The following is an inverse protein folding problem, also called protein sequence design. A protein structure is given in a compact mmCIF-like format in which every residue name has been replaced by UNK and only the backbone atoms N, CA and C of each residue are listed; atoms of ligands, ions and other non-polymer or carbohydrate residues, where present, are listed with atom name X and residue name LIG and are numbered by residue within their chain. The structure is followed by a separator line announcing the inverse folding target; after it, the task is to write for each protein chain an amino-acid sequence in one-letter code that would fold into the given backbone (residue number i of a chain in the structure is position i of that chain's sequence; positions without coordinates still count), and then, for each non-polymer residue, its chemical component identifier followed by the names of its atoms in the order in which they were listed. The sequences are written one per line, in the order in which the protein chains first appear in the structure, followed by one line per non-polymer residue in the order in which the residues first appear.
data_IF_240480061482
#
_entry.id   IF_240480061482
#
_cell.length_a   1.000
_cell.length_b   1.000
_cell.length_c   1.000
_cell.angle_alpha   90.00
_cell.angle_beta   90.00
_cell.angle_gamma   90.00
#
_symmetry.space_group_name_H-M   'P 1'
#
loop_
_entity.id
_entity.type
_entity.pdbx_description
1 polymer ?
#
# COMPACT_ATOMS: atom_id res chain seq x y z
N UNK A 1 15.06 18.95 -1.61
CA UNK A 1 15.37 17.89 -2.62
C UNK A 1 13.54 18.06 -3.10
N UNK A 2 13.88 18.31 -4.63
CA UNK A 2 12.90 18.17 -5.16
C UNK A 2 12.02 16.76 -5.05
N UNK A 3 10.54 16.58 -5.18
CA UNK A 3 9.48 15.71 -4.37
C UNK A 3 9.75 14.46 -6.15
N UNK A 4 9.63 13.32 -5.68
CA UNK A 4 9.71 12.12 -7.10
C UNK A 4 8.41 12.60 -7.18
N UNK A 5 8.45 12.22 -8.95
CA UNK A 5 7.31 12.60 -9.93
C UNK A 5 6.56 11.89 -10.52
N UNK A 6 7.37 10.83 -10.10
CA UNK A 6 6.72 9.00 -10.94
C UNK A 6 6.92 8.11 -9.94
N UNK A 7 6.19 6.98 -10.11
CA UNK A 7 6.73 5.85 -9.15
C UNK A 7 7.85 4.99 -9.88
N UNK A 8 8.22 4.98 -11.09
CA UNK A 8 9.44 4.57 -11.57
C UNK A 8 10.79 5.19 -11.21
N UNK A 9 11.11 6.55 -10.66
CA UNK A 9 11.75 7.48 -9.67
C UNK A 9 11.42 7.27 -9.22
N UNK A 10 10.56 7.07 -7.97
CA UNK A 10 10.41 6.67 -6.42
C UNK A 10 10.84 5.04 -6.39
N UNK A 11 10.73 4.54 -7.07
CA UNK A 11 10.67 2.48 -7.37
C UNK A 11 12.27 2.34 -6.46
N UNK A 12 13.57 2.52 -7.26
CA UNK A 12 14.70 2.63 -6.56
C UNK A 12 15.35 3.17 -5.44
N UNK A 13 14.44 3.98 -5.02
CA UNK A 13 14.31 4.58 -3.52
C UNK A 13 13.41 3.78 -2.50
N UNK A 14 12.64 3.41 -2.81
CA UNK A 14 11.47 2.10 -2.07
C UNK A 14 12.00 1.01 -1.54
N UNK A 15 12.74 0.37 -2.94
CA UNK A 15 13.75 -0.90 -3.08
C UNK A 15 14.91 -0.40 -1.68
N UNK A 16 15.51 0.63 -1.72
CA UNK A 16 16.28 1.09 -0.73
C UNK A 16 15.91 1.33 0.75
N UNK A 17 14.52 1.32 0.89
CA UNK A 17 14.17 1.39 2.10
C UNK A 17 13.65 -0.43 2.94
N UNK A 18 13.52 -1.09 1.89
CA UNK A 18 13.01 -2.71 2.02
C UNK A 18 14.14 -3.74 1.71
N UNK A 19 15.70 -2.96 2.02
CA UNK A 19 16.93 -3.80 2.06
C UNK A 19 16.73 -5.72 2.00
N UNK A 20 16.14 -5.37 3.48
CA UNK A 20 16.37 -6.96 4.29
C UNK A 20 14.92 -7.67 3.46
N UNK A 21 15.54 -8.73 2.97
CA UNK A 21 14.13 -9.67 3.05
C UNK A 21 13.30 -10.05 3.94
N UNK A 22 13.17 -10.05 5.24
CA UNK A 22 12.50 -9.59 6.26
C UNK A 22 11.38 -9.29 6.13
N UNK A 23 12.02 -7.48 6.04
CA UNK A 23 11.05 -6.59 5.79
C UNK A 23 9.91 -6.96 4.62
N UNK A 24 10.69 -7.26 3.47
CA UNK A 24 10.08 -7.30 2.35
C UNK A 24 8.52 -8.40 2.29
N UNK A 25 9.29 -9.08 3.49
CA UNK A 25 8.21 -10.47 3.69
C UNK A 25 7.45 -9.81 4.42
N UNK A 26 7.28 -9.36 5.70
CA UNK A 26 6.60 -9.02 6.44
C UNK A 26 5.28 -8.13 5.60
N UNK A 27 5.67 -7.18 4.72
CA UNK A 27 5.09 -6.54 3.68
C UNK A 27 4.08 -7.64 2.62
N UNK A 28 4.58 -8.45 2.36
CA UNK A 28 3.80 -9.40 1.55
C UNK A 28 3.18 -10.12 2.26
N UNK A 29 3.46 -10.56 2.95
CA UNK A 29 2.30 -11.10 4.36
C UNK A 29 1.24 -10.19 4.60
N UNK A 30 1.48 -8.90 5.09
CA UNK A 30 0.60 -7.40 5.27
C UNK A 30 -0.29 -7.60 4.07
N UNK A 31 0.14 -6.70 3.03
CA UNK A 31 -0.74 -7.09 1.96
C UNK A 31 -1.79 -8.30 1.32
N UNK A 32 -0.96 -9.55 1.72
CA UNK A 32 -1.48 -11.04 1.06
C UNK A 32 -2.84 -10.90 2.24
N UNK A 33 -2.80 -10.51 3.47
CA UNK A 33 -3.76 -10.15 4.56
C UNK A 33 -4.93 -9.27 3.91
N UNK A 34 -4.55 -8.36 3.57
CA UNK A 34 -5.22 -6.94 3.44
C UNK A 34 -6.08 -7.67 1.75
N UNK A 35 -5.74 -8.25 0.71
CA UNK A 35 -6.15 -8.81 -0.37
C UNK A 35 -7.23 -9.73 0.24
N UNK A 36 -6.99 -10.99 0.63
CA UNK A 36 -8.14 -11.94 1.67
C UNK A 36 -8.93 -11.05 2.56
N UNK A 37 -8.78 -10.16 2.97
CA UNK A 37 -9.95 -9.18 3.50
C UNK A 37 -11.11 -8.89 2.49
N UNK A 38 -10.41 -7.96 1.76
CA UNK A 38 -11.08 -6.98 0.65
C UNK A 38 -11.49 -7.87 -0.28
N UNK A 39 -11.61 -9.34 -0.36
CA UNK A 39 -12.19 -10.60 -0.83
C UNK A 39 -13.45 -10.89 0.06
N UNK A 40 -13.43 -11.15 0.66
CA UNK A 40 -14.58 -11.19 2.00
C UNK A 40 -15.00 -10.10 1.96
N UNK A 41 -14.46 -8.93 1.68
CA UNK A 41 -15.56 -7.58 1.76
C UNK A 41 -16.49 -7.47 0.62
N UNK A 42 -15.48 -8.03 -0.47
CA UNK A 42 -16.75 -8.31 -1.93
C UNK A 42 -17.98 -9.23 -2.03
N UNK A 43 -17.22 -10.36 -1.03
CA UNK A 43 -18.10 -11.50 -0.41
C UNK A 43 -19.75 -10.72 0.26
N UNK A 44 -19.16 -10.85 1.28
CA UNK A 44 -19.80 -10.38 2.23
C UNK A 44 -20.86 -9.52 2.22
N UNK A 45 -20.22 -8.31 1.30
CA UNK A 45 -21.24 -6.85 1.05
C UNK A 45 -21.21 -6.83 -0.87
N UNK A 46 -21.39 -7.33 -1.34
CA UNK A 46 -22.06 -7.26 -3.16
C UNK A 46 -21.85 -6.35 -3.31
N UNK A 47 -23.00 -5.76 -3.25
CA UNK A 47 -23.14 -4.45 -3.54
C UNK A 47 -22.51 -2.94 -3.14
N UNK A 48 -22.79 -2.33 -1.91
CA UNK A 48 -22.38 -1.48 -1.58
C UNK A 48 -21.13 -1.45 -1.48
N UNK A 49 -20.15 -2.89 -0.90
CA UNK A 49 -18.49 -2.26 -1.00
C UNK A 49 -18.18 -2.07 -2.17
N UNK A 50 -18.47 -2.43 -3.13
CA UNK A 50 -18.23 -2.24 -4.65
C UNK A 50 -18.30 -0.94 -4.77
N UNK A 51 -19.81 -0.21 -4.62
CA UNK A 51 -20.00 1.04 -4.93
C UNK A 51 -19.09 2.09 -4.13
N UNK A 52 -18.61 1.54 -2.70
CA UNK A 52 -18.27 2.29 -1.63
C UNK A 52 -16.63 2.10 -2.19
N UNK A 53 -16.14 1.20 -2.37
CA UNK A 53 -14.41 0.82 -3.77
C UNK A 53 -14.57 1.91 -4.55
N UNK A 54 -15.28 2.02 -5.46
CA UNK A 54 -15.36 2.79 -6.58
C UNK A 54 -15.49 4.37 -6.43
N UNK A 55 -16.05 4.56 -5.98
CA UNK A 55 -15.88 6.05 -5.32
C UNK A 55 -15.29 6.29 -4.42
N UNK A 56 -14.33 5.51 -3.52
CA UNK A 56 -13.20 5.77 -2.85
C UNK A 56 -12.08 5.66 -3.57
N UNK A 57 -11.58 4.86 -4.35
CA UNK A 57 -10.74 4.65 -4.91
C UNK A 57 -10.40 5.37 -6.22
N UNK A 58 -11.71 5.75 -7.11
CA UNK A 58 -12.02 6.56 -8.27
C UNK A 58 -11.43 8.53 -7.64
N UNK A 59 -11.91 8.50 -6.20
CA UNK A 59 -11.32 9.95 -5.32
C UNK A 59 -10.09 9.66 -4.82
N UNK A 60 -9.19 8.97 -4.77
CA UNK A 60 -7.91 8.87 -4.75
C UNK A 60 -7.02 8.50 -5.73
N UNK A 61 -7.76 7.72 -7.04
CA UNK A 61 -6.95 7.40 -8.05
C UNK A 61 -6.69 8.90 -8.71
N UNK A 62 -7.94 10.04 -8.67
CA UNK A 62 -8.38 11.06 -9.36
C UNK A 62 -7.24 11.92 -8.53
N UNK A 63 -7.49 12.11 -7.36
CA UNK A 63 -6.72 13.00 -6.51
C UNK A 63 -4.69 12.52 -6.49
N UNK A 64 -4.82 11.74 -6.01
CA UNK A 64 -3.44 10.91 -6.36
C UNK A 64 -2.61 11.27 -7.06
N UNK A 65 -2.78 10.86 -8.39
CA UNK A 65 -1.56 11.03 -9.39
C UNK A 65 -1.42 12.98 -9.24
N UNK A 66 -2.18 13.58 -8.94
CA UNK A 66 -2.31 15.23 -8.86
C UNK A 66 -1.40 15.82 -7.71
N UNK A 67 -1.98 15.12 -6.69
CA UNK A 67 -1.40 15.26 -5.43
C UNK A 67 -0.26 15.27 -4.53
N UNK A 68 0.11 13.69 -4.79
CA UNK A 68 1.58 13.47 -4.79
C UNK A 68 2.53 14.77 -4.71
N UNK A 69 1.92 15.90 -4.98
CA UNK A 69 3.12 16.68 -4.90
C UNK A 69 2.77 17.69 -3.39
N UNK A 70 1.50 17.59 -2.92
CA UNK A 70 0.96 17.81 -1.51
C UNK A 70 0.62 17.18 -0.62
N UNK A 71 0.32 17.32 0.81
CA UNK A 71 -0.19 17.06 2.01
C UNK A 71 -1.30 16.23 1.80
N UNK A 72 -2.20 16.50 0.97
CA UNK A 72 -3.34 16.28 0.77
C UNK A 72 -3.99 14.79 0.31
N UNK A 73 -2.89 14.51 -0.01
CA UNK A 73 -2.84 13.02 -0.60
C UNK A 73 -3.55 11.74 0.94
N UNK A 74 -3.55 12.17 1.94
CA UNK A 74 -3.98 11.22 2.94
C UNK A 74 -5.49 11.77 3.34
N UNK A 75 -5.99 12.71 2.46
CA UNK A 75 -7.43 12.97 2.52
C UNK A 75 -7.99 11.62 1.74
N UNK A 76 -8.03 11.89 0.53
CA UNK A 76 -9.09 10.35 -0.24
C UNK A 76 -8.43 9.59 0.21
N UNK A 77 -7.60 8.75 1.00
CA UNK A 77 -7.45 7.82 1.42
C UNK A 77 -8.08 7.70 2.60
N UNK A 78 -8.48 8.41 3.07
CA UNK A 78 -8.77 8.32 4.67
C UNK A 78 -10.03 8.42 4.41
N UNK A 79 -11.00 9.37 3.07
CA UNK A 79 -12.26 8.48 2.35
C UNK A 79 -12.32 7.63 2.30
N UNK A 80 -11.38 6.77 1.32
CA UNK A 80 -11.89 5.29 1.11
C UNK A 80 -11.69 4.75 1.88
N UNK A 81 -10.79 4.83 2.76
CA UNK A 81 -11.07 3.91 4.61
C UNK A 81 -12.30 4.33 5.18
N UNK A 82 -12.90 5.17 5.48
CA UNK A 82 -14.19 5.57 6.03
C UNK A 82 -14.74 4.76 5.09
N UNK A 83 -15.37 5.29 3.75
CA UNK A 83 -16.44 4.53 3.02
C UNK A 83 -16.40 2.88 3.07
N UNK A 84 -15.46 2.69 2.93
CA UNK A 84 -14.92 1.10 2.75
C UNK A 84 -15.32 0.34 4.09
N UNK A 85 -15.49 0.89 5.39
CA UNK A 85 -15.21 0.24 6.56
C UNK A 85 -16.91 0.45 6.63
N UNK A 86 -17.47 1.65 6.73
CA UNK A 86 -18.90 1.99 6.85
C UNK A 86 -19.67 0.81 5.74
N UNK A 87 -19.14 0.51 4.07
CA UNK A 87 -19.77 -0.71 3.63
C UNK A 87 -19.56 -2.01 3.58
N UNK A 88 -18.48 -2.30 4.50
CA UNK A 88 -18.21 -3.68 5.39
C UNK A 88 -16.82 -3.41 5.95
N UNK A 89 -17.56 -3.45 7.61
CA UNK A 89 -16.52 -3.60 8.72
C UNK A 89 -15.07 -3.91 8.69
N UNK A 90 -15.57 -5.15 8.37
CA UNK A 90 -14.09 -6.08 7.90
C UNK A 90 -12.61 -5.40 7.03
N UNK A 91 -13.38 -4.89 6.14
CA UNK A 91 -11.88 -3.94 5.53
C UNK A 91 -11.34 -2.90 6.43
N UNK A 92 -11.70 -2.34 7.69
CA UNK A 92 -10.72 -1.91 8.63
C UNK A 92 -9.65 -2.39 9.46
N UNK A 93 -9.81 -3.84 9.38
CA UNK A 93 -8.90 -5.20 9.48
C UNK A 93 -8.08 -5.44 8.46
N UNK A 94 -8.12 -5.32 7.76
CA UNK A 94 -7.35 -5.64 6.12
C UNK A 94 -6.36 -4.44 6.27
N UNK A 95 -6.65 -3.05 6.69
CA UNK A 95 -5.81 -2.07 6.83
C UNK A 95 -4.73 -2.07 7.65
N UNK A 96 -5.90 -2.51 8.71
CA UNK A 96 -5.01 -2.23 9.95
C UNK A 96 -3.89 -3.76 10.26
N UNK A 97 -4.10 -4.77 10.03
CA UNK A 97 -3.25 -5.46 9.80
C UNK A 97 -2.30 -5.57 8.63
N UNK A 98 -2.35 -5.02 7.28
CA UNK A 98 -1.53 -4.54 6.49
C UNK A 98 -0.44 -3.52 7.21
N UNK A 99 -0.99 -2.52 7.79
CA UNK A 99 0.13 -1.34 8.17
C UNK A 99 0.48 -1.59 9.36
N UNK A 100 0.45 -2.81 10.30
CA UNK A 100 1.00 -3.13 11.38
C UNK A 100 2.07 -4.16 10.85
N UNK A 101 1.98 -5.10 10.45
CA UNK A 101 3.06 -5.74 9.33
C UNK A 101 4.11 -5.04 8.67
N UNK A 102 3.28 -3.90 7.74
CA UNK A 102 4.62 -3.04 7.20
C UNK A 102 5.14 -2.21 8.79
N UNK A 103 4.40 -1.81 9.76
CA UNK A 103 5.26 -1.08 10.28
C UNK A 103 6.34 -1.74 11.16
N UNK A 104 6.00 -3.08 11.82
CA UNK A 104 7.09 -3.93 12.10
C UNK A 104 8.23 -4.32 11.22
N UNK A 105 8.37 -4.28 10.26
CA UNK A 105 9.38 -4.42 9.28
C UNK A 105 9.91 -3.02 9.23
N UNK A 106 9.52 -1.57 8.98
CA UNK A 106 10.41 -0.91 9.45
C UNK A 106 10.94 -0.55 9.98
N UNK A 107 10.51 -0.18 11.50
CA UNK A 107 10.49 0.52 12.79
C UNK A 107 11.44 -1.25 13.76
N UNK A 108 11.01 -2.15 13.56
CA UNK A 108 12.07 -3.19 13.72
C UNK A 108 13.67 -3.67 12.91
N UNK A 109 12.78 -4.09 11.76
CA UNK A 109 13.93 -4.97 10.78
C UNK A 109 15.50 -3.48 10.35
N UNK A 110 14.32 -2.54 9.68
CA UNK A 110 15.12 -1.92 8.97
C UNK A 110 15.39 -0.95 9.20
N UNK A 111 15.36 -0.49 10.77
CA UNK A 111 15.22 0.60 11.51
C UNK A 111 15.27 2.07 10.95
N UNK A 112 14.01 2.34 9.99
CA UNK A 112 14.07 3.33 9.15
C UNK A 112 12.45 3.89 9.55
N UNK A 113 12.58 5.18 8.91
CA UNK A 113 10.84 5.66 8.91
C UNK A 113 10.29 5.40 8.01
N UNK A 114 8.78 4.56 8.06
CA UNK A 114 8.46 4.24 6.56
C UNK A 114 8.29 5.87 5.57
N UNK A 115 8.31 5.22 4.13
CA UNK A 115 8.25 6.13 2.76
C UNK A 115 6.98 6.97 3.23
N UNK A 116 5.85 6.27 3.22
CA UNK A 116 4.19 6.50 3.02
C UNK A 116 4.45 7.83 3.63
N UNK A 117 5.27 8.54 4.74
CA UNK A 117 5.13 9.73 5.79
C UNK A 117 5.75 10.91 4.54
N UNK A 118 6.02 10.41 3.63
CA UNK A 118 6.67 11.94 2.46
C UNK A 118 5.94 11.08 1.45
N UNK A 119 5.97 10.30 0.89
CA UNK A 119 5.32 9.48 -0.20
C UNK A 119 4.34 8.69 -0.25
N UNK A 120 2.97 9.19 0.30
CA UNK A 120 1.93 8.06 0.69
C UNK A 120 1.20 7.25 0.09
N UNK A 121 1.32 8.18 -1.84
CA UNK A 121 0.54 7.06 -3.03
C UNK A 121 1.65 6.31 -3.19
N UNK A 122 2.80 6.80 -3.05
CA UNK A 122 4.16 6.00 -4.18
C UNK A 122 4.45 4.57 -3.43
N UNK A 123 4.70 5.15 -2.11
CA UNK A 123 4.63 4.21 -0.72
C UNK A 123 3.16 2.79 -1.02
N UNK A 124 1.94 3.52 -1.13
CA UNK A 124 1.03 2.40 -1.45
C UNK A 124 1.19 1.36 -2.65
N UNK A 125 1.67 2.44 -3.65
CA UNK A 125 1.19 1.83 -5.02
C UNK A 125 2.95 0.74 -5.46
N UNK A 126 4.17 1.16 -4.55
CA UNK A 126 5.15 0.31 -4.40
C UNK A 126 4.79 -1.07 -3.51
N UNK A 127 3.95 -0.89 -2.33
CA UNK A 127 4.00 -2.38 -1.43
C UNK A 127 2.88 -3.14 -2.78
N UNK A 128 2.12 -2.85 -3.80
CA UNK A 128 1.65 -3.62 -4.48
C UNK A 128 2.41 -4.09 -5.48
N UNK A 129 3.43 -3.34 -5.77
CA UNK A 129 4.41 -3.53 -7.46
C UNK A 129 5.47 -4.58 -6.70
N UNK A 130 5.71 -4.16 -5.00
CA UNK A 130 6.82 -5.13 -4.57
C UNK A 130 5.80 -6.70 -4.10
N UNK A 131 4.50 -6.21 -4.06
CA UNK A 131 4.16 -8.03 -3.98
C UNK A 131 3.81 -8.58 -5.16
N UNK A 132 3.35 -7.95 -6.33
CA UNK A 132 3.69 -8.73 -7.71
C UNK A 132 5.06 -9.36 -7.89
N UNK A 133 5.84 -9.01 -7.64
CA UNK A 133 7.55 -9.03 -8.03
C UNK A 133 7.39 -10.36 -7.10
N UNK A 134 7.16 -10.49 -5.60
CA UNK A 134 7.23 -11.88 -5.04
C UNK A 134 6.09 -12.74 -5.25
N UNK A 135 4.96 -12.61 -5.85
CA UNK A 135 3.99 -13.60 -6.48
C UNK A 135 4.81 -14.08 -7.30
N UNK A 136 5.98 -13.12 -8.27
CA UNK A 136 6.02 -13.91 -9.34
C UNK A 136 7.67 -14.56 -9.58
N UNK A 137 7.84 -14.81 -8.32
CA UNK A 137 9.09 -15.24 -7.53
C UNK A 137 10.47 -14.26 -7.82
N UNK A 138 10.45 -12.74 -7.35
CA UNK A 138 11.19 -12.05 -7.33
C UNK A 138 10.83 -11.51 -6.30
N UNK A 139 12.61 -10.80 -5.91
CA UNK A 139 12.76 -10.06 -4.69
C UNK A 139 12.54 -10.76 -3.53
N UNK A 140 12.32 -12.13 -3.04
CA UNK A 140 12.44 -12.69 -2.36
C UNK A 140 14.02 -12.73 -1.54
N UNK A 141 14.99 -12.97 -1.76
CA UNK A 141 16.19 -13.09 -1.54
C UNK A 141 17.38 -12.42 -2.44
N UNK A 142 17.55 -10.90 -2.21
CA UNK A 142 18.54 -10.36 -2.84
C UNK A 142 18.71 -10.46 -4.51
N UNK A 143 17.57 -10.73 -4.85
CA UNK A 143 17.16 -11.30 -6.42
C UNK A 143 17.44 -9.67 -7.25
N UNK A 144 18.00 -9.49 -8.57
CA UNK A 144 17.87 -8.72 -9.10
C UNK A 144 17.05 -7.35 -9.08
N UNK A 145 17.06 -6.30 -9.14
CA UNK A 145 15.72 -5.40 -9.13
C UNK A 145 15.26 -5.43 -10.60
N UNK A 146 14.22 -5.61 -11.10
CA UNK A 146 13.62 -5.46 -12.48
C UNK A 146 13.51 -3.87 -12.81
N UNK A 147 14.87 -3.16 -13.91
CA UNK A 147 14.37 -2.15 -14.19
C UNK A 147 13.19 -1.74 -14.89
#
# INVERSE_FOLDING_TARGET
MERIGSLDAFWPYYLGEHRNPVDRILHFVGTSWFFLVLIGCFVSSPLWFPVAFVLGAGATWYGATRMEAQRAAFVPMAFMLIVGTIAAPAFLSGVVGAYACAWVGHFVVEKNRPATFKYPVWSFLSDFRMWGHMVTGRLWSGDPVPQ
#
